data_IF_488084696172
#
_entry.id   IF_488084696172
#
_cell.length_a   1.000
_cell.length_b   1.000
_cell.length_c   1.000
_cell.angle_alpha   90.00
_cell.angle_beta   90.00
_cell.angle_gamma   90.00
#
_symmetry.space_group_name_H-M   'P 1'
#
loop_
_entity.id
_entity.type
_entity.pdbx_description
1 polymer ?
#
# COMPACT_ATOMS: atom_id res chain seq x y z
N UNK A 1 16.34 -1.84 -12.80
CA UNK A 1 14.82 -1.37 -13.34
C UNK A 1 13.85 -2.68 -13.65
N UNK A 2 12.44 -1.99 -12.80
CA UNK A 2 11.85 -3.47 -12.67
C UNK A 2 11.16 -3.66 -14.18
N UNK A 3 11.26 -5.20 -14.49
CA UNK A 3 11.11 -5.29 -16.02
C UNK A 3 9.51 -5.88 -15.89
N UNK A 4 8.75 -6.42 -17.04
CA UNK A 4 7.60 -6.95 -17.50
C UNK A 4 7.66 -8.14 -16.37
N UNK A 5 8.85 -8.95 -17.37
CA UNK A 5 8.90 -10.04 -16.69
C UNK A 5 9.26 -10.78 -15.28
N UNK A 6 9.54 -9.46 -14.61
CA UNK A 6 9.71 -9.06 -12.98
C UNK A 6 8.43 -9.16 -12.11
N UNK A 7 7.28 -8.33 -12.75
CA UNK A 7 6.27 -8.14 -12.48
C UNK A 7 5.47 -8.95 -12.39
N UNK A 8 5.36 -9.58 -13.81
CA UNK A 8 4.52 -11.13 -14.11
C UNK A 8 5.17 -12.05 -13.09
N UNK A 9 6.42 -12.63 -12.79
CA UNK A 9 7.07 -12.95 -11.72
C UNK A 9 6.27 -13.10 -10.35
N UNK A 10 6.56 -11.33 -10.30
CA UNK A 10 6.18 -11.34 -8.76
C UNK A 10 4.36 -11.71 -8.68
N UNK A 11 3.77 -11.50 -9.96
CA UNK A 11 1.91 -11.76 -9.60
C UNK A 11 1.93 -13.65 -9.20
N UNK A 12 2.68 -14.37 -9.98
CA UNK A 12 3.01 -15.61 -10.20
C UNK A 12 3.22 -16.42 -8.83
N UNK A 13 4.28 -15.62 -8.23
CA UNK A 13 4.95 -16.08 -6.46
C UNK A 13 3.52 -15.84 -5.80
N UNK A 14 3.09 -14.82 -5.69
CA UNK A 14 1.94 -14.30 -4.59
C UNK A 14 1.00 -15.41 -4.70
N UNK A 15 0.51 -15.60 -5.90
CA UNK A 15 -0.45 -17.12 -6.67
C UNK A 15 0.29 -18.17 -5.92
N UNK A 16 0.92 -18.82 -6.25
CA UNK A 16 1.71 -19.97 -5.91
C UNK A 16 2.59 -20.00 -4.90
N UNK A 17 2.74 -19.02 -3.90
CA UNK A 17 3.28 -19.22 -3.03
C UNK A 17 1.92 -19.08 -1.76
N UNK A 18 0.93 -18.17 -2.26
CA UNK A 18 -0.47 -17.79 -1.37
C UNK A 18 0.08 -17.65 0.34
N UNK A 19 0.69 -15.94 0.50
CA UNK A 19 1.34 -16.04 1.58
C UNK A 19 0.08 -15.19 2.73
N UNK A 20 0.49 -15.95 3.72
CA UNK A 20 -0.38 -15.03 4.79
C UNK A 20 -0.45 -13.45 4.96
N UNK A 21 -1.16 -12.74 4.79
CA UNK A 21 -1.01 -11.63 5.39
C UNK A 21 -1.85 -11.22 6.82
N UNK A 22 -1.07 -10.93 7.52
CA UNK A 22 -2.15 -10.36 9.00
C UNK A 22 -2.26 -9.24 8.68
N UNK A 23 -3.72 -8.42 9.07
CA UNK A 23 -3.82 -7.19 8.61
C UNK A 23 -4.50 -6.46 9.70
N UNK A 24 -3.67 -5.63 10.78
CA UNK A 24 -4.56 -4.44 11.05
C UNK A 24 -4.90 -3.50 10.86
N UNK A 25 -6.40 -3.39 10.43
CA UNK A 25 -6.71 -2.32 9.41
C UNK A 25 -8.04 -1.37 10.06
N UNK A 26 -8.82 -0.71 9.82
CA UNK A 26 -9.44 0.20 9.84
C UNK A 26 -11.06 0.29 9.53
N UNK A 27 -12.01 0.07 10.32
CA UNK A 27 -13.61 -0.63 10.03
C UNK A 27 -14.18 -0.12 8.99
N UNK A 28 -13.76 0.86 8.41
CA UNK A 28 -14.36 1.52 7.19
C UNK A 28 -14.06 0.87 5.95
N UNK A 29 -12.89 -0.09 6.07
CA UNK A 29 -12.34 -0.54 4.66
C UNK A 29 -12.05 -2.35 4.81
N UNK A 30 -12.30 -2.91 6.35
CA UNK A 30 -11.75 -4.16 6.35
C UNK A 30 -12.23 -4.82 5.32
N UNK A 31 -13.59 -5.40 5.22
CA UNK A 31 -13.78 -5.80 4.23
C UNK A 31 -13.28 -6.14 3.12
N UNK A 32 -13.17 -5.03 2.09
CA UNK A 32 -11.92 -4.37 1.01
C UNK A 32 -10.70 -4.86 1.07
N UNK A 33 -10.00 -4.57 2.02
CA UNK A 33 -8.87 -5.01 2.32
C UNK A 33 -8.09 -6.67 2.29
N UNK A 34 -9.36 -7.25 3.49
CA UNK A 34 -9.44 -8.74 3.34
C UNK A 34 -9.85 -9.18 1.65
N UNK A 35 -10.85 -8.42 0.93
CA UNK A 35 -10.70 -8.61 -0.38
C UNK A 35 -10.05 -8.86 -1.51
N UNK A 36 -8.85 -7.57 -1.31
CA UNK A 36 -8.20 -7.57 -2.27
C UNK A 36 -6.97 -8.46 -2.29
N UNK A 37 -6.47 -8.50 -0.56
CA UNK A 37 -5.27 -9.38 -0.57
C UNK A 37 -5.75 -11.06 -1.21
N UNK A 38 -7.15 -11.04 -0.92
CA UNK A 38 -6.99 -12.52 -1.35
C UNK A 38 -7.52 -12.97 -2.50
N UNK A 39 -7.81 -11.29 -4.00
CA UNK A 39 -7.71 -11.56 -5.04
C UNK A 39 -6.29 -11.57 -5.65
N UNK A 40 -5.10 -11.10 -5.21
CA UNK A 40 -3.80 -11.41 -5.37
C UNK A 40 -3.64 -12.41 -5.31
N UNK A 41 -4.24 -13.56 -4.75
CA UNK A 41 -3.72 -15.00 -4.29
C UNK A 41 -3.33 -15.26 -2.78
N UNK A 42 -2.96 -14.17 -2.23
CA UNK A 42 -2.99 -14.23 -0.38
C UNK A 42 -3.95 -14.62 0.02
N UNK A 43 -3.53 -15.05 1.35
CA UNK A 43 -4.63 -15.67 2.70
C UNK A 43 -4.39 -14.53 3.56
N UNK A 44 -5.79 -13.68 3.68
CA UNK A 44 -5.88 -12.10 4.71
C UNK A 44 -6.54 -13.03 6.33
N UNK A 45 -5.86 -12.22 6.87
CA UNK A 45 -6.43 -12.15 8.35
C UNK A 45 -6.40 -11.52 8.94
N UNK A 46 -7.28 -10.97 9.59
CA UNK A 46 -7.65 -9.63 9.93
C UNK A 46 -8.05 -9.51 11.68
N UNK A 47 -6.65 -9.91 12.54
CA UNK A 47 -6.72 -10.09 13.92
C UNK A 47 -6.24 -8.49 14.27
N UNK A 48 -7.28 -8.38 15.14
CA UNK A 48 -7.08 -6.47 15.75
C UNK A 48 -6.74 -6.84 17.71
N UNK A 49 -6.95 -8.42 18.04
CA UNK A 49 -6.86 -8.12 19.48
C UNK A 49 -5.35 -8.52 19.58
N UNK A 50 -5.08 -7.42 20.65
CA UNK A 50 -3.73 -7.34 20.87
C UNK A 50 -3.29 -8.56 21.69
N UNK A 51 -4.05 -9.63 21.88
CA UNK A 51 -3.98 -11.03 23.05
C UNK A 51 -3.69 -12.12 21.83
N UNK A 52 -3.79 -11.77 20.20
CA UNK A 52 -3.62 -13.27 19.42
C UNK A 52 -2.64 -12.60 18.50
N UNK A 53 -2.72 -10.87 18.12
CA UNK A 53 -1.32 -10.38 17.71
C UNK A 53 -0.20 -10.95 16.82
N UNK A 54 0.68 -10.95 18.46
CA UNK A 54 2.21 -11.76 17.91
C UNK A 54 2.02 -13.54 17.64
N UNK A 55 0.96 -14.01 17.83
CA UNK A 55 1.06 -15.15 17.03
C UNK A 55 0.75 -15.36 15.54
N UNK A 56 -0.66 -14.30 15.57
CA UNK A 56 -0.65 -14.56 13.68
C UNK A 56 0.60 -13.44 13.33
N UNK A 57 0.90 -12.63 13.72
CA UNK A 57 2.19 -11.84 12.91
C UNK A 57 3.38 -12.78 12.54
N UNK A 58 3.69 -13.80 13.77
CA UNK A 58 4.85 -14.52 13.80
C UNK A 58 4.39 -16.19 12.92
N UNK A 59 3.02 -15.96 12.59
CA UNK A 59 2.71 -17.51 11.73
C UNK A 59 2.25 -16.42 10.10
N UNK A 60 2.27 -14.97 9.78
CA UNK A 60 2.43 -14.61 8.56
C UNK A 60 3.64 -13.99 7.87
N UNK A 61 3.12 -14.19 6.90
CA UNK A 61 4.64 -13.82 5.91
C UNK A 61 4.82 -12.49 5.61
N UNK A 62 4.16 -11.47 5.68
CA UNK A 62 3.93 -9.90 5.65
C UNK A 62 2.70 -9.22 6.67
N UNK A 63 2.88 -8.33 7.02
CA UNK A 63 1.89 -7.58 8.05
C UNK A 63 1.60 -5.85 7.06
N UNK A 64 0.02 -6.20 7.28
CA UNK A 64 -0.61 -4.52 7.04
C UNK A 64 -1.16 -3.85 8.21
N UNK A 65 -0.82 -2.92 8.38
CA UNK A 65 -0.61 -1.84 8.92
C UNK A 65 -1.45 -0.70 8.99
N UNK A 66 -2.70 -0.28 9.41
CA UNK A 66 -4.07 0.80 8.74
C UNK A 66 -4.28 1.57 9.96
N UNK A 67 -4.40 2.93 9.89
CA UNK A 67 -4.96 3.55 10.78
C UNK A 67 -6.06 4.46 10.64
N UNK A 68 -6.41 3.65 9.51
CA UNK A 68 -7.58 4.92 8.98
C UNK A 68 -8.68 5.39 9.95
N UNK A 69 -9.31 4.35 11.09
CA UNK A 69 -10.38 4.39 11.71
C UNK A 69 -9.32 4.35 13.50
N UNK A 70 -8.68 4.98 13.60
CA UNK A 70 -7.94 5.05 14.83
C UNK A 70 -7.98 5.32 15.95
N UNK A 71 -8.31 4.45 17.11
CA UNK A 71 -8.93 4.97 18.61
C UNK A 71 -7.63 4.78 19.60
N UNK A 72 -7.96 4.29 20.77
CA UNK A 72 -6.83 3.90 21.72
C UNK A 72 -6.63 2.56 21.67
N UNK A 73 -7.89 2.03 21.04
CA UNK A 73 -7.39 0.23 21.32
C UNK A 73 -6.91 -0.35 19.73
N UNK A 74 -7.13 0.46 18.18
CA UNK A 74 -6.50 0.52 17.48
C UNK A 74 -5.04 0.83 17.43
N UNK A 75 -4.63 1.94 18.36
CA UNK A 75 -3.14 2.50 18.55
C UNK A 75 -2.37 1.12 19.36
N UNK A 76 -3.42 0.77 20.29
CA UNK A 76 -2.22 -0.55 20.61
C UNK A 76 -2.26 -1.44 19.91
N UNK A 77 -3.30 -2.22 18.85
CA UNK A 77 -3.11 -3.06 18.47
C UNK A 77 -2.05 -2.42 17.38
N UNK A 78 -2.54 -1.41 16.81
CA UNK A 78 -0.83 -1.17 15.55
C UNK A 78 0.39 -1.22 16.23
N UNK A 79 0.77 -0.54 17.37
CA UNK A 79 1.77 -0.88 18.24
C UNK A 79 2.44 -2.14 18.59
N UNK A 80 1.49 -2.96 18.76
CA UNK A 80 1.97 -4.46 19.29
C UNK A 80 2.11 -5.03 17.92
N UNK A 81 1.36 -4.88 16.65
CA UNK A 81 1.83 -6.05 15.51
C UNK A 81 3.08 -5.29 15.10
N UNK A 82 3.26 -4.14 15.07
CA UNK A 82 4.93 -3.50 14.38
C UNK A 82 5.82 -4.21 15.56
N UNK A 83 6.01 -4.31 17.01
CA UNK A 83 6.42 -4.74 17.71
C UNK A 83 7.10 -6.31 17.49
N UNK A 84 5.77 -6.95 17.15
CA UNK A 84 5.43 -8.40 16.70
C UNK A 84 6.65 -8.60 15.28
N UNK A 85 6.59 -7.46 14.30
CA UNK A 85 6.63 -7.87 13.23
C UNK A 85 8.19 -7.58 13.19
N UNK A 86 8.85 -6.94 14.35
CA UNK A 86 10.16 -6.82 14.20
C UNK A 86 10.94 -7.76 14.68
N UNK A 87 9.64 -8.77 15.97
CA UNK A 87 10.60 -9.50 16.72
C UNK A 87 10.97 -10.58 16.15
N UNK A 88 9.51 -11.24 15.07
CA UNK A 88 9.60 -12.31 13.99
C UNK A 88 10.39 -11.79 12.59
N UNK A 89 10.90 -10.81 12.45
CA UNK A 89 11.61 -10.31 11.37
C UNK A 89 10.93 -10.81 10.01
N UNK A 90 9.16 -10.57 10.34
CA UNK A 90 7.91 -10.58 9.01
C UNK A 90 8.18 -9.04 8.57
N UNK A 91 8.37 -8.74 6.82
CA UNK A 91 7.71 -7.86 6.82
C UNK A 91 6.66 -7.33 6.64
N UNK A 92 6.88 -5.31 6.93
CA UNK A 92 5.29 -4.61 7.15
C UNK A 92 4.99 -3.52 6.53
N UNK A 93 3.87 -3.19 6.26
CA UNK A 93 3.65 -2.16 5.18
C UNK A 93 2.64 -1.20 6.16
N UNK A 94 3.31 0.15 6.65
CA UNK A 94 2.13 1.00 7.07
C UNK A 94 1.69 1.73 5.97
N UNK A 95 0.77 2.40 6.36
CA UNK A 95 -0.48 2.65 5.50
C UNK A 95 -0.95 3.99 6.54
N UNK A 96 -0.28 5.06 6.67
CA UNK A 96 -0.56 6.12 8.03
C UNK A 96 -1.83 7.45 7.75
N UNK A 97 -3.03 6.63 7.41
CA UNK A 97 -3.97 7.41 7.04
C UNK A 97 -4.15 8.42 7.75
N UNK A 98 -4.58 9.81 7.19
CA UNK A 98 -4.94 10.92 7.82
C UNK A 98 -3.90 11.53 8.34
N UNK A 99 -2.24 10.96 8.31
CA UNK A 99 -0.77 11.67 8.95
C UNK A 99 -1.26 13.06 8.94
N UNK A 100 -0.67 13.74 9.49
CA UNK A 100 -1.08 15.70 9.73
C UNK A 100 -2.33 16.15 9.71
N UNK A 101 -3.27 15.21 9.36
CA UNK A 101 -4.72 16.07 9.74
C UNK A 101 -4.83 16.49 11.31
N UNK A 102 -4.24 15.92 11.98
CA UNK A 102 -4.84 16.32 13.11
C UNK A 102 -3.01 15.78 14.53
N UNK A 103 -3.11 16.36 15.37
CA UNK A 103 -2.10 16.06 16.48
C UNK A 103 -2.20 14.76 16.72
N UNK A 104 -3.09 13.86 17.19
CA UNK A 104 -3.48 12.57 17.52
C UNK A 104 -2.98 11.68 16.62
N UNK A 105 -3.30 11.57 15.06
CA UNK A 105 -2.49 10.93 13.88
C UNK A 105 -1.66 11.32 13.67
N UNK A 106 -0.65 11.88 14.12
CA UNK A 106 0.94 12.48 13.49
C UNK A 106 0.97 11.79 15.29
N UNK A 107 0.93 11.63 16.46
CA UNK A 107 1.40 10.65 17.06
C UNK A 107 1.36 9.35 17.00
N UNK A 108 0.15 9.00 16.66
CA UNK A 108 -0.09 7.39 16.20
C UNK A 108 0.75 6.97 15.19
N UNK A 109 1.09 7.96 14.10
CA UNK A 109 2.02 7.74 12.61
C UNK A 109 3.43 7.66 13.86
N UNK A 110 3.96 8.29 14.55
CA UNK A 110 5.06 8.55 14.77
C UNK A 110 5.22 7.43 16.04
N UNK A 111 4.42 7.07 16.86
CA UNK A 111 4.53 5.86 17.68
C UNK A 111 4.76 4.78 17.02
N UNK A 112 4.05 4.43 16.11
CA UNK A 112 3.93 3.49 15.38
C UNK A 112 5.62 3.32 14.39
N UNK A 113 5.99 3.93 13.64
CA UNK A 113 7.21 4.25 13.13
C UNK A 113 8.27 4.40 14.07
N UNK A 114 8.72 4.55 15.54
CA UNK A 114 9.23 4.33 16.68
C UNK A 114 9.84 3.76 16.63
N UNK A 115 8.33 2.50 17.12
CA UNK A 115 8.53 1.07 17.61
C UNK A 115 9.36 0.35 16.89
N UNK A 116 9.18 0.18 15.42
CA UNK A 116 10.29 -0.19 14.81
C UNK A 116 10.24 0.36 12.93
N UNK A 117 11.38 0.25 12.17
CA UNK A 117 11.41 1.02 10.71
C UNK A 117 10.13 -0.11 9.72
N UNK A 118 9.21 0.52 9.39
CA UNK A 118 8.38 -0.37 8.33
C UNK A 118 9.26 -0.30 7.37
N UNK A 119 9.01 -1.87 6.68
CA UNK A 119 9.57 -2.54 5.38
C UNK A 119 9.33 -1.11 4.41
N UNK A 120 7.57 -0.90 4.13
CA UNK A 120 6.93 -0.18 3.50
C UNK A 120 6.46 1.09 4.00
N UNK A 121 6.40 2.21 3.79
CA UNK A 121 5.27 3.09 4.06
C UNK A 121 4.70 3.86 3.00
N UNK A 122 3.48 3.50 2.55
CA UNK A 122 2.34 4.07 1.78
C UNK A 122 1.44 5.44 2.31
N UNK A 123 1.62 5.97 1.68
CA UNK A 123 0.70 7.18 1.86
C UNK A 123 0.21 7.85 0.85
N UNK A 124 -0.63 8.89 0.59
CA UNK A 124 -0.84 10.14 -0.70
C UNK A 124 -0.36 10.79 -0.74
N UNK A 125 0.51 12.19 -1.37
CA UNK A 125 1.08 12.78 -1.31
C UNK A 125 1.31 13.85 -0.28
N UNK A 126 0.10 13.80 0.27
CA UNK A 126 -0.09 14.73 1.28
C UNK A 126 0.59 13.88 2.64
N UNK A 127 0.33 12.63 2.97
CA UNK A 127 0.53 12.10 4.06
C UNK A 127 2.04 11.57 4.19
N UNK A 128 2.72 11.62 3.01
CA UNK A 128 3.80 11.70 2.93
C UNK A 128 5.13 12.64 3.38
N UNK A 129 4.13 13.89 2.76
CA UNK A 129 4.79 14.78 2.55
C UNK A 129 4.64 15.51 4.37
N UNK A 130 4.01 15.21 4.93
CA UNK A 130 3.40 15.29 6.74
C UNK A 130 4.25 14.38 7.34
N UNK A 131 4.58 13.42 7.16
CA UNK A 131 5.71 12.10 7.43
C UNK A 131 7.14 12.93 7.20
N UNK A 132 7.61 13.92 6.00
CA UNK A 132 8.69 14.22 5.41
C UNK A 132 8.92 15.43 6.71
N UNK A 133 7.85 16.06 7.34
CA UNK A 133 8.26 17.31 7.95
C UNK A 133 7.86 18.44 7.24
N UNK A 134 7.53 18.19 5.52
CA UNK A 134 7.11 19.11 4.79
C UNK A 134 6.09 20.28 5.02
N UNK A 135 5.77 21.15 4.81
CA UNK A 135 4.33 21.85 4.67
C UNK A 135 3.38 21.44 3.74
N UNK A 136 2.43 20.34 4.44
CA UNK A 136 1.16 20.41 3.29
C UNK A 136 -0.15 20.26 4.08
N UNK A 137 -1.22 20.03 2.90
CA UNK A 137 -2.49 20.82 3.22
C UNK A 137 -3.12 19.24 2.83
N UNK A 138 -3.22 18.78 4.30
CA UNK A 138 -4.45 17.70 4.77
C UNK A 138 -5.98 18.16 4.88
N UNK A 139 -6.84 17.39 4.21
CA UNK A 139 -8.10 17.54 4.56
C UNK A 139 -8.90 16.22 4.71
N UNK A 140 -9.04 15.81 5.87
CA UNK A 140 -9.57 14.34 5.98
C UNK A 140 -8.47 13.42 6.30
N UNK A 141 -8.59 12.78 5.06
CA UNK A 141 -7.91 11.85 4.25
C UNK A 141 -7.52 11.87 3.13
N UNK A 142 -8.09 13.45 2.28
CA UNK A 142 -7.78 14.04 1.08
C UNK A 142 -6.42 14.38 0.61
N UNK A 143 -5.75 14.62 -0.06
CA UNK A 143 -4.30 15.04 -0.43
C UNK A 143 -5.08 16.08 -1.69
N UNK A 144 -4.89 17.34 -0.69
CA UNK A 144 -4.98 18.92 -1.49
C UNK A 144 -4.02 19.92 -1.51
N UNK A 145 -3.67 19.95 -2.83
CA UNK A 145 -2.80 20.92 -3.34
C UNK A 145 -1.89 20.20 -4.60
N UNK A 146 -0.84 20.96 -4.59
CA UNK A 146 0.21 20.61 -5.98
C UNK A 146 1.60 20.21 -5.12
N UNK A 147 2.22 19.21 -5.25
CA UNK A 147 3.05 18.54 -5.00
C UNK A 147 4.11 18.10 -6.05
N UNK A 148 5.09 19.13 -6.48
CA UNK A 148 5.87 19.41 -7.24
C UNK A 148 7.40 18.64 -7.47
N UNK A 149 7.01 18.63 -5.99
CA UNK A 149 9.00 18.22 -5.49
C UNK A 149 8.18 16.85 -4.70
N UNK A 150 7.32 15.70 -4.82
CA UNK A 150 6.92 14.41 -4.50
C UNK A 150 8.47 13.57 -4.36
N UNK A 151 8.78 13.48 -5.43
CA UNK A 151 9.94 13.07 -5.40
C UNK A 151 11.38 12.93 -4.37
N UNK A 152 11.61 13.76 -4.43
CA UNK A 152 12.63 13.96 -3.09
C UNK A 152 12.02 13.92 -2.10
N UNK A 153 10.72 14.76 -1.77
CA UNK A 153 9.80 14.33 -0.45
C UNK A 153 9.72 13.06 -0.04
N UNK A 154 9.39 12.45 -0.82
CA UNK A 154 9.44 10.90 -0.90
C UNK A 154 10.74 10.38 -0.25
N UNK A 155 11.56 10.44 -0.93
CA UNK A 155 13.23 10.12 -1.05
C UNK A 155 13.35 10.48 0.60
N UNK A 156 13.42 12.16 1.07
CA UNK A 156 13.72 12.02 2.61
C UNK A 156 13.00 11.71 3.15
N UNK A 157 11.41 11.35 3.02
CA UNK A 157 10.74 10.47 3.55
C UNK A 157 11.39 8.69 4.30
N UNK A 158 12.31 8.53 2.81
CA UNK A 158 12.37 6.70 2.79
C UNK A 158 13.67 6.83 4.00
N UNK A 159 14.59 8.16 3.32
CA UNK A 159 15.69 8.33 4.42
C UNK A 159 15.76 8.66 5.98
N UNK A 160 14.52 9.13 6.34
CA UNK A 160 14.36 9.13 7.47
C UNK A 160 13.86 8.42 8.47
N UNK A 161 13.08 7.64 7.76
CA UNK A 161 12.03 5.78 8.41
C UNK A 161 13.09 5.00 8.19
N UNK A 162 13.97 4.64 7.23
CA UNK A 162 14.64 3.67 6.81
C UNK A 162 13.99 2.74 6.18
N UNK A 163 12.75 2.85 5.77
CA UNK A 163 11.68 2.44 4.82
C UNK A 163 12.04 2.74 3.16
N UNK A 164 11.09 1.81 2.32
CA UNK A 164 10.47 2.47 1.21
C UNK A 164 9.36 2.55 1.20
N UNK A 165 9.02 3.85 0.71
CA UNK A 165 8.35 5.19 0.69
C UNK A 165 7.38 4.71 -0.90
N UNK A 166 5.83 4.87 -0.92
CA UNK A 166 5.37 4.98 -1.80
C UNK A 166 4.19 5.95 -1.42
N UNK A 167 3.90 6.83 -2.35
CA UNK A 167 3.57 8.17 -2.31
C UNK A 167 2.43 8.01 -4.04
N UNK A 168 1.15 7.93 -2.93
CA UNK A 168 0.02 7.37 -4.18
C UNK A 168 -0.33 8.82 -4.71
N UNK A 169 -0.92 8.83 -5.68
CA UNK A 169 -1.39 10.07 -6.58
C UNK A 169 -1.77 9.71 -8.11
N UNK A 170 -1.46 10.95 -8.84
CA UNK A 170 -2.21 10.78 -10.06
C UNK A 170 -1.02 10.42 -10.60
N UNK A 171 0.50 10.63 -10.31
CA UNK A 171 1.37 10.12 -10.31
C UNK A 171 2.17 8.96 -9.11
N UNK A 172 2.19 8.03 -9.08
CA UNK A 172 2.61 7.08 -8.28
C UNK A 172 4.14 7.21 -7.99
N UNK A 173 5.19 7.87 -6.93
CA UNK A 173 6.42 7.98 -6.46
C UNK A 173 6.62 6.43 -5.46
N UNK A 174 7.78 5.42 -5.43
CA UNK A 174 8.46 4.81 -4.91
C UNK A 174 9.59 5.21 -4.94
N UNK A 175 10.49 5.88 -3.41
CA UNK A 175 11.35 5.90 -3.14
C UNK A 175 12.23 4.94 -2.21
N UNK A 176 13.21 5.03 -2.18
CA UNK A 176 14.45 4.48 -1.35
C UNK A 176 15.22 5.76 -0.78
N UNK A 177 16.01 5.70 0.55
CA UNK A 177 17.32 7.40 0.44
C UNK A 177 18.02 7.10 -0.66
N UNK A 178 18.26 6.45 -1.82
CA UNK A 178 19.24 6.89 -3.23
C UNK A 178 18.48 6.53 -4.29
N UNK A 179 17.52 6.24 -4.22
CA UNK A 179 16.47 6.27 -5.51
C UNK A 179 15.07 6.29 -5.46
N UNK A 180 14.60 6.87 -6.55
CA UNK A 180 13.32 7.59 -6.87
C UNK A 180 12.83 6.99 -8.10
N UNK A 181 11.63 6.36 -8.01
CA UNK A 181 10.66 5.76 -8.98
C UNK A 181 9.40 6.00 -9.43
N UNK A 182 8.98 7.08 -10.67
CA UNK A 182 7.41 7.44 -10.55
C UNK A 182 6.92 6.64 -11.96
N UNK A 183 5.75 6.40 -11.08
CA UNK A 183 4.55 5.35 -11.95
C UNK A 183 3.56 5.89 -12.43
N UNK A 184 3.82 6.37 -13.68
CA UNK A 184 2.53 6.39 -14.57
C UNK A 184 1.33 5.37 -14.95
N UNK A 185 0.10 5.24 -14.46
CA UNK A 185 -0.72 4.32 -14.99
C UNK A 185 -2.22 4.31 -14.03
N UNK A 186 -3.04 3.41 -14.07
CA UNK A 186 -4.20 3.57 -13.50
C UNK A 186 -5.07 4.26 -13.75
N UNK A 187 -6.28 4.52 -13.22
CA UNK A 187 -7.44 5.30 -13.51
C UNK A 187 -8.10 6.11 -12.39
N UNK A 188 -8.36 7.06 -12.84
CA UNK A 188 -8.91 8.30 -12.21
C UNK A 188 -9.96 7.67 -11.15
N UNK A 189 -10.88 6.77 -11.60
CA UNK A 189 -11.76 6.31 -10.78
C UNK A 189 -11.24 5.84 -9.37
N UNK A 190 -9.83 5.36 -9.31
CA UNK A 190 -9.42 4.69 -8.18
C UNK A 190 -9.33 5.93 -6.67
N UNK A 191 -9.51 7.30 -7.57
CA UNK A 191 -9.34 8.42 -6.40
C UNK A 191 -10.93 8.79 -5.95
N UNK A 192 -11.45 8.20 -6.28
CA UNK A 192 -13.35 8.32 -6.25
C UNK A 192 -13.87 7.40 -5.62
N UNK A 193 -12.87 6.42 -5.51
CA UNK A 193 -13.64 4.87 -4.05
C UNK A 193 -12.92 5.30 -3.06
N UNK A 194 -13.56 5.26 -1.91
CA UNK A 194 -12.99 5.29 -0.76
C UNK A 194 -12.43 3.72 -0.62
N UNK A 195 -11.97 3.96 0.11
CA UNK A 195 -10.64 2.37 0.54
C UNK A 195 -9.78 2.10 -0.46
N UNK A 196 -9.77 2.73 -1.83
CA UNK A 196 -8.42 2.40 -3.01
C UNK A 196 -7.13 2.43 -2.47
N UNK A 197 -7.08 3.28 -1.88
CA UNK A 197 -5.77 3.88 -0.57
C UNK A 197 -5.43 2.84 0.16
N UNK A 198 -6.44 2.19 1.22
CA UNK A 198 -6.04 0.98 1.86
C UNK A 198 -5.86 -0.12 0.93
N UNK A 199 -6.45 -0.74 0.28
CA UNK A 199 -6.52 -2.00 -0.83
C UNK A 199 -4.77 -1.65 -1.58
N UNK A 200 -4.25 -0.60 -1.81
CA UNK A 200 -3.07 -0.51 -2.25
C UNK A 200 -2.53 -0.86 -1.03
N UNK A 201 -2.09 -0.31 -0.23
CA UNK A 201 -1.59 -1.00 1.20
C UNK A 201 -1.41 -2.30 1.41
N UNK A 202 -2.88 -2.74 1.48
CA UNK A 202 -2.84 -4.42 1.50
C UNK A 202 -2.48 -4.97 0.48
N UNK A 203 -2.41 -4.35 -1.27
CA UNK A 203 -1.62 -5.11 -2.25
C UNK A 203 -0.27 -5.55 -1.89
N UNK A 204 0.66 -4.00 -1.43
CA UNK A 204 2.01 -4.00 -1.29
C UNK A 204 2.47 -4.74 -0.01
N UNK A 205 1.71 -5.34 0.81
CA UNK A 205 1.74 -6.46 1.68
C UNK A 205 1.85 -7.73 1.14
N UNK A 206 0.91 -8.23 -0.08
CA UNK A 206 0.71 -9.45 -0.25
C UNK A 206 2.12 -9.89 -1.06
N UNK A 207 2.29 -8.58 -1.79
CA UNK A 207 3.60 -8.43 -2.87
C UNK A 207 5.15 -8.39 -2.37
N UNK A 208 5.25 -7.75 -0.97
CA UNK A 208 6.40 -8.05 -0.10
C UNK A 208 6.66 -9.23 0.88
N UNK A 209 5.72 -9.72 0.68
CA UNK A 209 5.79 -11.38 1.08
C UNK A 209 6.70 -12.10 0.64
N UNK A 210 6.44 -12.09 -0.74
CA UNK A 210 7.36 -12.77 -1.75
C UNK A 210 8.27 -12.13 -2.99
N UNK A 211 8.79 -11.11 -2.58
CA UNK A 211 9.40 -10.09 -3.63
C UNK A 211 11.02 -10.02 -2.99
N UNK A 212 11.55 -9.99 -3.64
CA UNK A 212 13.83 -10.53 -3.31
C UNK A 212 13.94 -9.02 -2.78
N UNK A 213 13.19 -8.09 -2.87
CA UNK A 213 13.40 -6.71 -1.85
C UNK A 213 12.35 -6.05 -2.16
N UNK A 214 12.25 -4.94 -0.74
CA UNK A 214 10.72 -4.32 -0.69
C UNK A 214 11.09 -3.05 -1.73
N UNK A 215 11.62 -2.96 -2.71
CA UNK A 215 11.53 -1.76 -3.66
C UNK A 215 10.91 -2.54 -4.95
N UNK A 216 11.13 -3.86 -4.92
CA UNK A 216 10.72 -4.52 -6.32
C UNK A 216 9.12 -5.12 -5.98
N UNK A 217 8.60 -5.36 -4.41
CA UNK A 217 7.85 -5.17 -4.08
C UNK A 217 7.00 -4.38 -3.88
N UNK A 218 7.19 -3.57 -3.86
CA UNK A 218 6.68 -1.68 -3.79
C UNK A 218 6.47 -1.35 -5.18
N UNK A 219 7.28 -1.17 -6.25
CA UNK A 219 6.96 -0.92 -7.81
C UNK A 219 6.34 -2.07 -8.67
N UNK A 220 6.10 -3.37 -8.04
CA UNK A 220 5.38 -3.87 -9.00
C UNK A 220 3.83 -4.31 -8.81
N UNK A 221 3.71 -4.16 -7.10
CA UNK A 221 2.29 -3.93 -6.51
C UNK A 221 1.70 -2.94 -7.07
N UNK A 222 2.23 -1.27 -7.07
CA UNK A 222 1.63 0.16 -7.86
C UNK A 222 1.58 -0.48 -8.82
N UNK A 223 2.40 -1.11 -9.57
CA UNK A 223 2.28 -1.27 -11.22
C UNK A 223 1.08 -2.07 -11.23
N UNK A 224 1.15 -3.15 -10.60
CA UNK A 224 -0.10 -4.05 -10.99
C UNK A 224 -1.40 -3.64 -10.30
N UNK A 225 -1.83 -3.26 -9.21
CA UNK A 225 -2.91 -2.37 -9.08
C UNK A 225 -3.38 -1.10 -9.82
N UNK A 226 -2.05 -0.64 -10.37
CA UNK A 226 -2.69 0.43 -11.89
C UNK A 226 -3.42 -0.30 -12.82
N UNK A 227 -3.06 -0.90 -13.07
CA UNK A 227 -3.13 -2.27 -13.89
C UNK A 227 -4.35 -3.33 -13.99
N UNK A 228 -4.62 -3.22 -13.10
CA UNK A 228 -6.05 -4.01 -12.59
C UNK A 228 -7.22 -2.82 -13.23
N UNK A 229 -7.46 -1.35 -12.26
CA UNK A 229 -7.88 -0.05 -12.87
C UNK A 229 -7.93 0.22 -13.95
N UNK A 230 -6.81 -0.24 -14.69
CA UNK A 230 -7.06 -0.17 -15.80
C UNK A 230 -8.21 -1.19 -17.17
N UNK A 231 -7.97 -2.66 -16.72
CA UNK A 231 -8.44 -3.70 -17.24
C UNK A 231 -10.09 -3.33 -16.35
N UNK A 232 -10.15 -2.61 -15.17
CA UNK A 232 -11.73 -2.73 -14.79
C UNK A 232 -12.24 -2.14 -15.70
N UNK A 233 -11.69 -0.78 -16.07
CA UNK A 233 -12.29 0.42 -17.32
C UNK A 233 -12.33 0.24 -18.25
N UNK A 234 -11.46 -0.96 -19.10
CA UNK A 234 -11.54 -1.56 -20.22
C UNK A 234 -13.05 -1.84 -20.67
N UNK A 235 -13.78 -2.47 -19.89
CA UNK A 235 -15.15 -3.10 -20.15
C UNK A 235 -14.84 -5.00 -19.73
N UNK A 236 -13.73 -5.10 -19.77
CA UNK A 236 -13.45 -7.17 -19.38
C UNK A 236 -14.49 -7.78 -18.87
N UNK A 237 -14.23 -6.48 -17.72
CA UNK A 237 -15.38 -7.11 -16.73
C UNK A 237 -16.41 -6.99 -16.26
N UNK A 238 -17.28 -5.73 -17.14
CA UNK A 238 -18.55 -5.85 -17.60
C UNK A 238 -19.07 -4.02 -17.67
N UNK A 239 -20.09 -3.72 -17.89
CA UNK A 239 -19.68 -2.44 -17.55
C UNK A 239 -19.61 -1.81 -16.89
N UNK A 240 -19.45 -0.51 -16.75
CA UNK A 240 -19.02 0.33 -15.44
C UNK A 240 -20.11 1.07 -15.53
N UNK A 241 -21.09 1.74 -14.55
CA UNK A 241 -21.91 3.00 -14.22
C UNK A 241 -21.84 4.31 -13.76
N UNK A 242 -20.62 4.15 -12.65
CA UNK A 242 -20.12 4.59 -11.68
C UNK A 242 -19.19 4.21 -10.87
N UNK A 243 -18.97 4.57 -9.61
CA UNK A 243 -17.60 4.31 -8.71
C UNK A 243 -18.18 2.98 -7.77
N UNK A 244 -19.45 2.36 -7.19
CA UNK A 244 -19.73 1.26 -6.94
C UNK A 244 -19.45 -0.12 -7.78
N UNK A 245 -19.96 0.24 -9.05
CA UNK A 245 -19.38 -0.65 -10.04
C UNK A 245 -18.14 -0.73 -10.77
N UNK A 246 -17.68 0.03 -10.37
CA UNK A 246 -16.21 0.23 -10.71
C UNK A 246 -15.27 -0.76 -9.74
N UNK A 247 -15.59 -0.31 -8.39
CA UNK A 247 -15.20 -0.80 -7.93
C UNK A 247 -15.09 -2.42 -7.02
N UNK A 248 -16.31 -2.63 -7.51
CA UNK A 248 -17.05 -4.78 -8.16
C UNK A 248 -15.74 -4.65 -9.36
N UNK A 249 -15.53 -4.33 -10.44
CA UNK A 249 -15.31 -4.73 -11.52
C UNK A 249 -13.49 -4.60 -10.90
N UNK A 250 -13.17 -3.70 -10.59
CA UNK A 250 -11.32 -3.14 -10.19
C UNK A 250 -11.41 -4.53 -9.39
N UNK A 251 -12.11 -5.12 -8.33
CA UNK A 251 -11.77 -6.47 -7.67
C UNK A 251 -11.91 -7.72 -8.65
N UNK A 252 -12.66 -7.83 -9.69
CA UNK A 252 -12.77 -8.74 -10.47
C UNK A 252 -11.50 -8.50 -11.10
N UNK A 253 -11.03 -7.31 -11.70
CA UNK A 253 -9.79 -7.14 -12.48
C UNK A 253 -8.65 -7.58 -12.12
N UNK A 254 -8.26 -7.66 -10.46
CA UNK A 254 -7.85 -7.91 -9.49
C UNK A 254 -7.22 -9.45 -9.62
N UNK A 255 -8.29 -9.86 -9.44
CA UNK A 255 -8.31 -11.85 -9.77
C UNK A 255 -7.86 -12.33 -11.00
N UNK A 256 -8.34 -11.54 -12.05
CA UNK A 256 -8.23 -11.16 -13.83
C UNK A 256 -6.62 -11.36 -13.55
N UNK A 257 -5.78 -10.69 -12.75
CA UNK A 257 -4.65 -9.99 -13.28
C UNK A 257 -3.45 -11.43 -13.09
N UNK A 258 -3.99 -12.87 -12.84
CA UNK A 258 -3.36 -14.26 -12.92
C UNK A 258 -3.28 -14.26 -14.59
N UNK A 259 -4.04 -14.22 -15.51
CA UNK A 259 -4.42 -14.36 -16.53
C UNK A 259 -3.65 -13.47 -17.66
N UNK A 260 -3.58 -12.23 -17.17
CA UNK A 260 -3.14 -11.26 -18.26
C UNK A 260 -1.85 -10.24 -17.74
N UNK A 261 -0.77 -11.10 -18.84
CA UNK A 261 0.10 -10.08 -18.67
C UNK A 261 0.19 -8.67 -18.20
N UNK A 262 1.01 -7.81 -17.43
CA UNK A 262 1.26 -7.20 -17.31
C UNK A 262 1.42 -5.41 -18.29
N UNK A 263 1.39 -6.61 -18.93
CA UNK A 263 1.74 -5.25 -20.39
C UNK A 263 3.11 -4.54 -20.23
N UNK A 264 3.35 -3.61 -21.70
CA UNK A 264 4.15 -2.99 -21.67
C UNK A 264 4.25 -1.69 -20.72
N UNK A 265 6.04 -1.35 -19.92
CA UNK A 265 6.19 -1.11 -19.27
C UNK A 265 6.76 0.22 -19.65
N UNK A 266 7.14 0.82 -20.96
CA UNK A 266 7.86 1.66 -21.53
C UNK A 266 7.34 2.68 -21.31
N UNK A 267 7.49 3.60 -21.01
CA UNK A 267 7.00 5.46 -20.43
C UNK A 267 6.38 5.42 -18.87
N UNK A 268 6.09 4.20 -18.57
CA UNK A 268 5.32 4.44 -17.42
C UNK A 268 6.31 4.38 -15.93
N UNK A 269 7.16 4.07 -16.37
CA UNK A 269 8.80 4.02 -15.26
C UNK A 269 9.15 4.99 -15.87
N UNK A 270 10.00 5.80 -14.82
CA UNK A 270 10.76 6.94 -14.99
C UNK A 270 11.72 6.60 -13.58
N UNK A 271 12.92 6.58 -13.78
CA UNK A 271 13.68 6.81 -12.36
C UNK A 271 14.24 7.95 -12.59
N UNK A 272 14.12 8.87 -11.70
CA UNK A 272 14.87 9.95 -11.45
C UNK A 272 16.00 9.72 -10.77
N UNK A 273 16.91 11.28 -10.78
CA UNK A 273 18.38 11.16 -10.18
C UNK A 273 18.49 10.82 -8.55
#
# INVERSE_FOLDING_TARGET
>A
MTSEAAVDALLGRVVEEAPLVESVTNAVTVADVAAVIRQWGALPVMADDTREIDAMVGAAEAVHLNMGTVDVDGEAALVTAMEAAAAHDVPSVFDPVGVGATPTRTAVATAVIETAAPTIIKGNHAEISALAGADAEVRGVESVGTYAAIGETAQRCAEATDAVVVASGETDVVATADRVVSITGGDPMLGRVVGTGCMLGASLAAFVAVAPTPLEAAVAGTVAFGRAAELAMSGRYGPIAGPASFKTRFIDAVAGMREVPIGSLEGRLTEGP
#
